data_IF_341344469637
#
_entry.id   IF_341344469637
#
_cell.length_a   1.000
_cell.length_b   1.000
_cell.length_c   1.000
_cell.angle_alpha   90.00
_cell.angle_beta   90.00
_cell.angle_gamma   90.00
#
_symmetry.space_group_name_H-M   'P 1'
#
loop_
_entity.id
_entity.type
_entity.pdbx_description
1 polymer ?
#
# COMPACT_ATOMS: atom_id res chain seq x y z
N UNK A 1 11.89 -8.45 19.53
CA UNK A 1 10.65 -9.19 19.26
C UNK A 1 10.64 -10.54 18.01
N UNK A 2 10.95 -10.34 16.99
CA UNK A 2 10.87 -10.99 15.96
C UNK A 2 11.70 -12.24 16.50
N UNK A 3 13.40 -12.18 17.00
CA UNK A 3 14.48 -12.71 17.36
C UNK A 3 13.65 -13.39 18.37
N UNK A 4 13.25 -13.05 19.37
CA UNK A 4 12.26 -13.95 20.81
C UNK A 4 11.50 -14.60 20.45
N UNK A 5 10.30 -14.40 19.13
CA UNK A 5 9.94 -15.12 18.76
C UNK A 5 10.22 -16.27 18.20
N UNK A 6 11.25 -16.47 17.28
CA UNK A 6 11.79 -17.26 16.63
C UNK A 6 12.46 -18.15 17.83
N UNK A 7 13.24 -17.49 18.38
CA UNK A 7 14.18 -18.31 19.41
C UNK A 7 13.09 -19.43 20.45
N UNK A 8 11.75 -18.69 20.59
CA UNK A 8 10.68 -19.44 21.48
C UNK A 8 9.61 -20.72 20.47
N UNK A 9 9.97 -20.54 19.15
CA UNK A 9 8.96 -20.83 18.05
C UNK A 9 7.61 -20.62 18.52
N UNK A 10 7.42 -18.88 18.70
CA UNK A 10 6.43 -18.42 18.89
C UNK A 10 5.85 -17.92 17.64
N UNK A 11 4.49 -18.21 16.94
CA UNK A 11 3.60 -17.35 15.96
C UNK A 11 3.77 -15.46 16.40
N UNK A 12 4.56 -14.53 15.62
CA UNK A 12 3.98 -13.75 15.81
C UNK A 12 3.25 -13.19 14.49
N UNK A 13 2.24 -12.38 14.88
CA UNK A 13 1.46 -11.70 14.07
C UNK A 13 1.37 -10.39 14.18
N UNK A 14 1.09 -9.35 13.59
CA UNK A 14 1.42 -7.90 13.09
C UNK A 14 -0.85 -7.68 13.03
N UNK A 15 -1.11 -6.68 13.75
CA UNK A 15 -2.74 -6.23 13.11
C UNK A 15 -2.32 -5.33 12.39
N UNK A 16 -2.37 -5.83 11.36
CA UNK A 16 -2.64 -5.18 9.72
C UNK A 16 -4.19 -5.43 9.19
N UNK A 17 -4.78 -5.37 10.01
CA UNK A 17 -6.69 -5.97 9.83
C UNK A 17 -6.79 -5.45 8.06
N UNK A 18 -6.73 -4.50 7.57
CA UNK A 18 -7.35 -4.19 6.41
C UNK A 18 -6.47 -5.00 5.33
N UNK A 19 -5.59 -5.92 5.33
CA UNK A 19 -5.11 -6.78 4.39
C UNK A 19 -5.77 -8.31 4.52
N UNK A 20 -7.08 -8.07 5.65
CA UNK A 20 -7.95 -9.26 5.68
C UNK A 20 -9.10 -9.13 4.91
N UNK A 21 -9.09 -8.20 5.15
CA UNK A 21 -10.84 -7.49 4.28
C UNK A 21 -10.75 -8.16 3.23
N UNK A 22 -12.04 -8.30 2.39
CA UNK A 22 -12.60 -9.50 1.27
C UNK A 22 -12.19 -8.56 0.17
N UNK A 23 -11.70 -7.05 0.16
CA UNK A 23 -11.80 -5.86 -0.96
C UNK A 23 -9.93 -6.22 -1.08
N UNK A 24 -9.35 -6.24 -0.24
CA UNK A 24 -7.65 -5.82 -0.70
C UNK A 24 -7.46 -7.40 -0.99
N UNK A 25 -7.95 -8.51 -0.04
CA UNK A 25 -7.63 -10.23 -0.91
C UNK A 25 -7.94 -9.92 -2.04
N UNK A 26 -9.33 -9.51 -2.72
CA UNK A 26 -9.63 -9.36 -4.13
C UNK A 26 -8.63 -8.51 -4.82
N UNK A 27 -8.20 -7.83 -4.43
CA UNK A 27 -7.60 -6.60 -5.61
C UNK A 27 -5.80 -7.70 -5.53
N UNK A 28 -5.13 -8.34 -4.25
CA UNK A 28 -4.05 -9.50 -4.19
C UNK A 28 -4.19 -10.31 -4.93
N UNK A 29 -5.23 -10.87 -5.66
CA UNK A 29 -5.87 -12.08 -6.28
C UNK A 29 -6.05 -11.45 -7.58
N UNK A 30 -6.48 -10.45 -8.13
CA UNK A 30 -6.48 -9.57 -9.50
C UNK A 30 -4.98 -9.70 -9.95
N UNK A 31 -3.57 -9.10 -8.70
CA UNK A 31 -2.38 -8.69 -9.16
C UNK A 31 -1.79 -9.99 -9.10
N UNK A 32 -1.48 -10.91 -8.49
CA UNK A 32 -0.88 -12.23 -8.45
C UNK A 32 -1.22 -13.09 -9.85
N UNK A 33 -2.83 -13.24 -10.30
CA UNK A 33 -3.51 -13.99 -11.24
C UNK A 33 -2.67 -12.89 -12.81
N UNK A 34 -2.13 -11.93 -12.15
CA UNK A 34 -1.70 -10.73 -13.37
C UNK A 34 -2.98 -10.33 -14.47
N UNK A 35 -4.08 -10.00 -13.56
CA UNK A 35 -5.35 -9.58 -14.67
C UNK A 35 -4.93 -8.27 -15.13
N UNK A 36 -4.26 -7.22 -14.28
CA UNK A 36 -4.28 -5.77 -14.43
C UNK A 36 -2.98 -5.62 -14.67
N UNK A 37 -1.39 -6.61 -15.03
CA UNK A 37 -0.34 -6.83 -15.77
C UNK A 37 0.42 -6.18 -14.95
N UNK A 38 1.43 -4.99 -15.26
CA UNK A 38 2.39 -4.46 -14.40
C UNK A 38 2.24 -3.33 -13.84
N UNK A 39 2.34 -3.63 -12.31
CA UNK A 39 2.29 -2.18 -11.69
C UNK A 39 2.76 -0.64 -12.26
N UNK A 40 2.67 0.24 -12.34
CA UNK A 40 2.95 1.80 -12.76
C UNK A 40 3.01 2.51 -11.46
N UNK A 41 1.88 2.31 -10.73
CA UNK A 41 1.78 3.46 -9.63
C UNK A 41 0.82 3.20 -8.68
N UNK A 42 0.99 3.22 -7.60
CA UNK A 42 -0.02 3.28 -6.24
C UNK A 42 -0.10 4.66 -5.42
N UNK A 43 -1.52 5.43 -5.83
CA UNK A 43 -1.54 6.28 -5.00
C UNK A 43 -3.19 6.22 -4.31
N UNK A 44 -2.50 6.91 -2.86
CA UNK A 44 -3.43 6.58 -1.92
C UNK A 44 -4.00 7.81 -1.42
N UNK A 45 -5.24 8.06 -0.96
CA UNK A 45 -5.33 9.32 -0.58
C UNK A 45 -6.10 8.59 1.02
N UNK A 46 -5.91 8.85 2.76
CA UNK A 46 -6.58 8.74 3.39
C UNK A 46 -6.70 9.68 4.02
N UNK A 47 -7.68 10.33 4.39
CA UNK A 47 -8.15 11.74 4.90
C UNK A 47 -9.47 11.66 5.23
N UNK A 48 -9.23 12.88 7.01
CA UNK A 48 -11.18 12.92 7.27
C UNK A 48 -10.91 13.93 7.99
N UNK A 49 -11.96 14.65 8.80
CA UNK A 49 -11.73 15.74 10.23
C UNK A 49 -12.20 14.72 10.89
N UNK A 50 -10.52 13.82 11.31
CA UNK A 50 -10.43 13.21 12.65
C UNK A 50 -10.22 13.65 13.57
N UNK A 51 -9.77 12.53 14.34
CA UNK A 51 -8.92 12.72 16.15
C UNK A 51 -8.11 12.72 15.93
N UNK A 52 -7.29 14.01 16.46
CA UNK A 52 -6.22 14.68 16.62
C UNK A 52 -5.48 13.29 17.75
N UNK A 53 -4.15 12.78 17.31
CA UNK A 53 -3.48 12.07 18.14
C UNK A 53 -2.23 13.34 18.97
N UNK A 54 -2.10 12.66 20.17
CA UNK A 54 -1.21 13.77 20.73
C UNK A 54 0.20 13.27 21.06
N UNK A 55 0.52 11.98 20.47
CA UNK A 55 1.39 11.13 20.93
C UNK A 55 2.50 10.90 19.62
N UNK A 56 1.60 10.92 18.48
CA UNK A 56 2.20 10.52 17.19
C UNK A 56 1.52 12.00 16.40
N UNK A 57 2.24 11.44 14.97
CA UNK A 57 2.12 12.67 13.84
C UNK A 57 0.89 11.47 12.85
N UNK A 58 0.37 12.43 11.84
CA UNK A 58 0.01 11.93 10.88
C UNK A 58 -0.09 10.89 10.11
N UNK A 59 1.39 10.73 9.99
CA UNK A 59 2.22 9.53 9.23
C UNK A 59 1.93 8.00 10.14
N UNK A 60 2.59 7.94 11.00
CA UNK A 60 2.29 7.26 11.90
C UNK A 60 1.29 6.40 12.80
N UNK A 61 0.07 7.43 12.18
CA UNK A 61 -1.38 6.96 12.98
C UNK A 61 -1.68 6.49 10.95
N UNK A 62 -1.85 7.40 10.42
CA UNK A 62 -2.71 6.67 8.86
C UNK A 62 -2.16 5.96 8.30
N UNK A 63 -0.87 6.45 7.61
CA UNK A 63 0.05 5.62 6.74
C UNK A 63 0.06 4.20 6.78
N UNK A 64 0.63 4.06 8.43
CA UNK A 64 0.27 2.33 8.50
C UNK A 64 -0.61 1.81 7.62
N UNK A 65 -1.82 1.82 7.60
CA UNK A 65 -2.78 1.31 7.03
C UNK A 65 -2.20 1.06 5.63
N UNK A 66 -2.23 2.20 4.75
CA UNK A 66 -1.87 1.71 3.33
C UNK A 66 -0.84 1.53 2.83
N UNK A 67 0.05 1.85 3.47
CA UNK A 67 1.81 1.03 3.25
C UNK A 67 1.55 -0.46 3.84
N UNK A 68 0.45 -1.02 4.75
CA UNK A 68 0.95 -2.53 5.01
C UNK A 68 -0.27 -3.24 3.84
N UNK A 69 -1.35 -2.45 3.01
CA UNK A 69 -2.14 -2.89 2.02
C UNK A 69 -0.83 -2.47 1.23
N UNK A 70 -0.51 -1.84 0.78
CA UNK A 70 0.94 -1.62 -0.17
C UNK A 70 1.78 -2.95 -0.78
N UNK A 71 2.59 -2.87 0.82
CA UNK A 71 3.41 -3.49 0.83
C UNK A 71 2.51 -5.00 0.84
N UNK A 72 1.30 -5.56 1.29
CA UNK A 72 0.58 -6.71 0.57
C UNK A 72 0.51 -7.42 -0.60
N UNK A 73 0.33 -5.74 -1.30
CA UNK A 73 -0.48 -5.96 -2.95
C UNK A 73 0.57 -6.36 -3.64
N UNK A 74 1.89 -5.11 -4.11
CA UNK A 74 2.86 -5.40 -4.43
C UNK A 74 4.18 -6.36 -4.55
N UNK A 75 4.74 -6.75 -4.90
CA UNK A 75 5.82 -7.77 -5.21
C UNK A 75 7.16 -7.04 -5.02
N UNK A 76 7.09 -5.75 -5.34
CA UNK A 76 8.52 -4.73 -5.44
C UNK A 76 7.95 -4.12 -3.84
N UNK A 77 9.47 -3.56 -3.63
CA UNK A 77 9.89 -3.22 -2.12
C UNK A 77 10.39 -1.52 -2.49
N UNK A 78 10.04 -0.64 -2.15
CA UNK A 78 10.56 0.66 -2.07
C UNK A 78 11.47 0.73 -1.43
N UNK A 79 13.02 1.42 -2.26
CA UNK A 79 14.05 1.81 -1.86
C UNK A 79 14.43 2.88 -1.59
N UNK A 80 13.66 4.00 -1.19
CA UNK A 80 13.44 5.29 -0.91
C UNK A 80 12.30 5.95 -0.72
N UNK A 81 11.93 6.90 0.43
CA UNK A 81 11.25 7.56 0.42
C UNK A 81 11.37 9.07 0.85
N UNK A 82 10.62 9.84 0.29
CA UNK A 82 10.45 11.42 0.45
C UNK A 82 9.18 11.86 1.32
N UNK A 83 8.84 12.46 2.47
CA UNK A 83 8.22 13.03 2.58
C UNK A 83 8.32 14.21 3.07
N UNK A 84 7.15 15.13 3.08
CA UNK A 84 6.46 16.85 3.11
C UNK A 84 5.40 16.69 4.63
N UNK A 85 5.29 17.60 5.38
CA UNK A 85 4.24 17.36 6.71
C UNK A 85 4.20 18.55 7.14
N UNK A 86 3.26 19.34 7.33
CA UNK A 86 2.78 20.32 7.77
C UNK A 86 2.19 20.43 9.64
N UNK A 87 2.18 21.00 10.48
CA UNK A 87 1.40 21.44 11.81
C UNK A 87 0.72 22.32 11.77
N UNK A 88 -1.10 22.91 11.64
CA UNK A 88 -1.17 23.38 11.95
C UNK A 88 -1.86 24.11 13.46
N UNK A 89 -1.30 22.62 14.01
CA UNK A 89 -1.95 23.38 15.85
C UNK A 89 -0.67 24.00 16.31
N UNK A 90 -0.33 24.68 17.09
CA UNK A 90 0.58 25.17 17.98
C UNK A 90 0.78 23.93 18.85
N UNK A 91 2.41 23.40 18.82
CA UNK A 91 2.81 22.53 19.69
C UNK A 91 2.49 20.79 19.49
N UNK A 92 1.71 20.69 18.59
CA UNK A 92 1.26 19.85 18.24
C UNK A 92 1.65 19.19 16.50
N UNK A 93 2.36 17.61 16.97
CA UNK A 93 3.07 16.82 15.92
C UNK A 93 2.36 17.40 13.85
N UNK A 94 2.61 16.69 13.34
CA UNK A 94 1.77 17.29 11.41
C UNK A 94 0.72 16.34 12.06
N UNK A 95 -0.46 17.52 10.94
CA UNK A 95 -1.76 16.63 10.84
C UNK A 95 -1.75 16.71 9.33
N UNK A 96 -0.87 16.77 8.23
CA UNK A 96 -1.12 16.45 6.76
C UNK A 96 0.31 16.31 6.50
N UNK A 97 0.26 15.52 5.55
CA UNK A 97 1.52 15.08 5.09
C UNK A 97 1.27 13.92 4.02
N UNK A 98 2.33 14.14 3.25
CA UNK A 98 2.37 13.65 1.73
C UNK A 98 3.47 13.20 1.58
N UNK A 99 3.40 11.30 1.04
CA UNK A 99 5.04 10.57 0.97
C UNK A 99 5.03 10.36 -0.94
N UNK A 100 6.29 10.16 -1.07
CA UNK A 100 6.34 9.48 -2.43
C UNK A 100 7.16 8.61 -2.22
N UNK A 101 7.11 7.60 -2.25
CA UNK A 101 7.82 5.87 -2.31
C UNK A 101 8.47 5.67 -3.52
N UNK A 102 9.60 5.68 -3.98
CA UNK A 102 10.41 4.94 -4.81
C UNK A 102 11.14 3.83 -5.39
N UNK A 103 10.93 3.00 -6.20
CA UNK A 103 11.38 1.68 -6.43
C UNK A 103 12.28 1.80 -7.41
N UNK A 104 13.02 0.49 -7.26
CA UNK A 104 14.35 0.31 -8.46
C UNK A 104 13.31 0.25 -10.36
N UNK A 105 12.80 0.40 -10.55
CA UNK A 105 11.81 0.05 -12.01
C UNK A 105 11.10 1.06 -11.85
N UNK A 106 10.11 1.41 -12.90
CA UNK A 106 9.19 2.32 -12.81
C UNK A 106 7.98 2.54 -12.17
N UNK A 107 7.98 1.92 -11.41
CA UNK A 107 6.77 1.67 -9.93
C UNK A 107 7.07 3.44 -9.30
N UNK A 108 6.29 3.80 -9.09
CA UNK A 108 6.00 4.78 -7.59
C UNK A 108 4.92 4.85 -7.25
N UNK A 109 4.74 5.07 -6.07
CA UNK A 109 3.88 5.07 -4.70
C UNK A 109 3.66 6.26 -3.98
N UNK A 110 2.59 7.10 -4.09
CA UNK A 110 2.11 8.08 -3.25
C UNK A 110 0.77 8.23 -2.13
N UNK A 111 1.27 8.11 -1.46
CA UNK A 111 0.23 8.73 -0.06
C UNK A 111 0.03 10.06 0.27
N UNK A 112 -1.42 10.37 0.19
CA UNK A 112 -2.19 12.05 0.44
C UNK A 112 -2.73 11.25 2.31
N UNK A 113 -1.83 11.81 3.29
CA UNK A 113 -2.45 11.50 4.62
C UNK A 113 -2.83 12.81 5.44
N UNK A 114 -4.21 13.03 6.10
CA UNK A 114 -4.93 14.83 6.28
C UNK A 114 -5.70 14.45 7.19
N UNK A 115 -5.75 14.46 8.66
CA UNK A 115 -6.92 15.07 9.45
C UNK A 115 -7.56 16.24 9.59
N UNK A 116 -7.63 16.98 8.93
CA UNK A 116 -8.28 18.35 9.22
C UNK A 116 -8.83 18.43 7.41
N UNK A 117 -9.44 17.54 6.51
CA UNK A 117 -10.15 17.13 5.49
C UNK A 117 -11.23 17.61 6.18
N UNK A 118 -12.03 18.25 4.93
CA UNK A 118 -13.46 18.63 5.17
C UNK A 118 -14.48 17.48 4.89
N UNK A 119 -13.62 16.59 3.76
CA UNK A 119 -14.22 15.03 3.16
C UNK A 119 -13.65 13.94 4.22
N UNK A 120 -14.01 12.94 4.27
CA UNK A 120 -13.86 11.81 4.54
C UNK A 120 -13.24 10.65 3.54
N UNK A 121 -12.87 10.38 3.36
CA UNK A 121 -11.90 9.53 2.04
C UNK A 121 -11.00 8.64 2.45
N UNK A 122 -11.03 7.23 1.45
CA UNK A 122 -9.74 6.52 2.00
C UNK A 122 -10.27 5.63 0.34
N UNK A 123 -9.22 6.08 -0.73
CA UNK A 123 -9.32 5.56 -1.84
C UNK A 123 -7.63 5.21 -1.97
N UNK A 124 -7.52 4.11 -2.98
CA UNK A 124 -7.13 3.84 -3.30
C UNK A 124 -7.25 3.72 -5.07
N UNK A 125 -5.97 4.13 -5.92
CA UNK A 125 -5.58 4.30 -7.36
C UNK A 125 -4.52 3.36 -7.59
N UNK A 126 -4.69 2.31 -8.66
CA UNK A 126 -3.92 1.50 -8.96
C UNK A 126 -3.36 1.18 -10.63
N UNK A 127 -2.67 1.91 -11.03
CA UNK A 127 -2.68 1.96 -12.58
C UNK A 127 -1.50 0.24 -12.76
N UNK A 128 -1.92 0.08 -14.00
CA UNK A 128 -0.91 -1.05 -14.41
C UNK A 128 -1.25 -0.98 -16.22
N UNK A 129 0.03 -2.20 -16.14
CA UNK A 129 -0.23 -1.84 -17.85
C UNK A 129 -1.36 -2.57 -18.66
N UNK A 130 -2.10 -3.07 -18.15
CA UNK A 130 -3.42 -3.45 -18.81
C UNK A 130 -4.50 -2.99 -18.16
N UNK A 131 -4.75 -3.40 -16.93
CA UNK A 131 -5.69 -2.88 -15.97
C UNK A 131 -5.81 -1.62 -15.00
N UNK A 132 -6.90 -1.01 -14.42
CA UNK A 132 -6.54 -0.30 -13.71
C UNK A 132 -7.57 -0.35 -12.18
N UNK A 133 -7.43 -0.13 -11.24
CA UNK A 133 -8.28 -0.60 -10.31
C UNK A 133 -8.56 0.48 -9.31
N UNK A 134 -9.89 1.00 -9.22
CA UNK A 134 -10.14 1.89 -8.43
C UNK A 134 -10.39 1.06 -6.51
N UNK A 135 -9.99 1.33 -5.41
CA UNK A 135 -10.02 1.07 -3.94
C UNK A 135 -10.93 1.95 -3.52
N UNK A 136 -12.04 1.93 -2.96
CA UNK A 136 -13.00 2.93 -2.16
C UNK A 136 -13.35 2.41 -1.17
N UNK A 137 -12.78 2.33 0.07
CA UNK A 137 -13.19 2.04 1.66
C UNK A 137 -14.83 2.42 1.83
N UNK A 138 -14.56 3.63 1.47
CA UNK A 138 -16.13 3.87 2.09
C UNK A 138 -17.20 3.41 1.21
N UNK A 139 -17.03 2.72 -0.15
CA UNK A 139 -18.12 2.56 -0.66
C UNK A 139 -18.88 0.92 0.15
N UNK A 140 -19.99 1.10 -0.23
CA UNK A 140 -20.61 -0.37 0.36
C UNK A 140 -20.64 -1.54 -0.44
N UNK A 141 -20.73 -1.64 -1.93
CA UNK A 141 -21.06 -2.74 -2.48
C UNK A 141 -19.92 -2.95 -3.48
N UNK A 142 -19.44 -1.66 -4.45
CA UNK A 142 -18.33 -1.69 -5.24
C UNK A 142 -17.10 -1.02 -4.54
N UNK A 143 -16.79 -1.63 -3.55
CA UNK A 143 -15.36 -0.96 -2.77
C UNK A 143 -14.41 -1.17 -4.40
N UNK A 144 -14.60 -2.17 -4.93
CA UNK A 144 -13.09 -2.25 -6.49
C UNK A 144 -13.60 -2.36 -7.30
N UNK A 145 -13.06 -1.52 -8.16
CA UNK A 145 -13.57 -1.37 -9.71
C UNK A 145 -12.43 -1.72 -10.33
N UNK A 146 -12.47 -2.66 -11.82
CA UNK A 146 -11.33 -3.10 -12.31
C UNK A 146 -12.13 -2.05 -13.57
N UNK A 147 -11.04 -1.22 -14.22
CA UNK A 147 -11.14 -0.62 -15.65
C UNK A 147 -10.58 -1.21 -16.38
N UNK A 148 -10.91 -1.48 -17.65
CA UNK A 148 -10.02 -1.50 -19.09
C UNK A 148 -9.88 -0.34 -19.63
N UNK A 149 -9.26 0.35 -19.14
CA UNK A 149 -7.96 1.52 -19.40
C UNK A 149 -6.69 1.46 -19.22
N UNK A 150 -6.09 2.19 -20.06
CA UNK A 150 -4.58 2.34 -20.44
C UNK A 150 -4.08 2.53 -21.86
N UNK A 151 -2.90 3.11 -22.21
CA UNK A 151 -2.27 3.50 -23.31
C UNK A 151 -1.54 2.09 -23.57
N UNK A 152 -1.41 2.30 -25.13
CA UNK A 152 -0.76 1.00 -25.65
C UNK A 152 0.41 1.95 -26.73
N UNK A 153 1.45 1.94 -26.54
CA UNK A 153 2.77 2.65 -26.85
C UNK A 153 3.02 1.81 -28.06
N UNK A 154 2.92 2.48 -29.05
CA UNK A 154 3.52 1.59 -30.73
C UNK A 154 4.76 2.67 -31.07
N UNK A 155 5.86 1.97 -31.63
CA UNK A 155 7.07 2.49 -32.06
C UNK A 155 6.46 2.51 -33.45
N UNK A 156 6.86 4.32 -34.03
CA UNK A 156 6.36 4.73 -35.04
C UNK A 156 7.49 4.65 -35.95
N UNK A 157 7.92 3.12 -36.87
CA UNK A 157 8.52 2.92 -38.26
C UNK A 157 9.10 4.12 -38.80
N UNK A 158 8.12 5.08 -38.96
CA UNK A 158 8.57 6.45 -40.19
C UNK A 158 8.84 7.43 -39.13
N UNK A 159 9.00 7.65 -37.97
CA UNK A 159 9.67 8.87 -37.23
C UNK A 159 10.41 8.32 -36.24
N UNK A 160 11.19 8.21 -35.63
CA UNK A 160 12.46 8.51 -34.69
C UNK A 160 12.15 9.10 -33.51
N UNK A 161 10.96 9.95 -33.90
CA UNK A 161 11.02 11.01 -32.63
C UNK A 161 9.45 11.23 -32.00
N UNK A 162 8.55 10.75 -32.76
CA UNK A 162 7.12 10.28 -32.24
C UNK A 162 6.47 8.92 -31.99
N UNK A 163 6.43 8.84 -30.77
CA UNK A 163 5.51 7.56 -30.10
C UNK A 163 4.21 7.83 -30.34
N UNK A 164 3.74 7.09 -30.75
CA UNK A 164 2.18 7.19 -31.39
C UNK A 164 1.88 6.08 -29.58
N UNK A 165 0.83 7.58 -28.78
CA UNK A 165 0.42 6.77 -27.44
C UNK A 165 -1.13 6.57 -27.93
N UNK A 166 -1.79 5.38 -28.32
CA UNK A 166 -3.43 5.48 -28.17
C UNK A 166 -3.87 4.87 -27.13
N UNK A 167 -4.99 5.52 -26.78
CA UNK A 167 -5.63 5.10 -25.61
C UNK A 167 -6.51 3.77 -26.04
N UNK A 168 -7.26 2.75 -24.65
CA UNK A 168 -7.62 1.65 -24.69
C UNK A 168 -8.49 2.02 -23.85
N UNK A 169 -9.67 1.80 -23.87
CA UNK A 169 -11.48 1.93 -23.38
C UNK A 169 -11.76 1.02 -23.64
N UNK A 170 -11.80 -0.07 -22.51
CA UNK A 170 -13.06 -0.95 -22.65
C UNK A 170 -13.89 -0.95 -21.16
N UNK A 171 -14.37 -1.68 -20.91
CA UNK A 171 -15.45 -2.30 -19.86
C UNK A 171 -14.92 -1.53 -18.27
N UNK A 172 -15.68 -1.56 -17.45
CA UNK A 172 -15.30 -1.36 -16.30
C UNK A 172 -16.74 -2.80 -15.59
N UNK A 173 -15.99 -3.17 -14.68
CA UNK A 173 -16.27 -4.02 -13.81
C UNK A 173 -16.16 -3.82 -12.23
N UNK A 174 -17.48 -4.35 -11.60
CA UNK A 174 -16.46 -4.64 -10.19
C UNK A 174 -16.47 -6.26 -9.45
N UNK A 175 -15.96 -6.80 -9.24
CA UNK A 175 -15.77 -7.84 -8.73
C UNK A 175 -16.79 -7.95 -7.40
N UNK A 176 -17.23 -9.32 -7.18
CA UNK A 176 -18.46 -9.75 -5.53
C UNK A 176 -16.93 -9.69 -5.02
N UNK A 177 -17.25 -9.35 -3.68
CA UNK A 177 -16.27 -9.02 -2.80
C UNK A 177 -16.52 -9.67 -1.84
N UNK A 178 -16.60 -10.67 -1.14
CA UNK A 178 -17.08 -10.82 0.20
C UNK A 178 -16.99 -10.10 1.72
N UNK A 179 -18.28 -10.10 1.82
CA UNK A 179 -18.43 -9.28 3.18
C UNK A 179 -18.31 -10.11 4.62
N UNK A 180 -16.94 -10.27 4.80
CA UNK A 180 -16.59 -10.83 5.77
C UNK A 180 -16.08 -9.41 7.04
N UNK A 181 -16.26 -9.64 7.99
CA UNK A 181 -15.49 -8.82 9.33
C UNK A 181 -14.00 -9.23 8.71
N UNK A 182 -13.16 -8.16 9.51
CA UNK A 182 -11.94 -8.41 9.16
C UNK A 182 -11.29 -9.10 10.35
N UNK A 183 -11.63 -8.16 11.31
CA UNK A 183 -11.23 -9.11 12.11
C UNK A 183 -11.47 -10.25 12.58
N UNK A 184 -12.44 -10.91 12.29
CA UNK A 184 -12.74 -12.46 12.47
C UNK A 184 -11.70 -13.18 11.33
N UNK A 185 -11.80 -12.64 10.45
CA UNK A 185 -11.09 -13.51 9.04
C UNK A 185 -9.32 -13.35 10.02
N UNK A 186 -8.92 -11.89 10.35
CA UNK A 186 -7.61 -11.89 11.15
C UNK A 186 -6.90 -12.93 12.28
N UNK A 187 -8.49 -13.05 12.75
CA UNK A 187 -8.34 -13.70 14.57
C UNK A 187 -8.22 -15.33 14.01
N UNK A 188 -9.44 -15.69 13.34
CA UNK A 188 -9.12 -17.29 12.56
C UNK A 188 -7.75 -17.82 11.71
N UNK A 189 -7.06 -16.76 11.05
CA UNK A 189 -6.16 -16.96 10.71
C UNK A 189 -4.78 -17.38 11.46
N UNK A 190 -4.84 -16.33 12.69
CA UNK A 190 -3.97 -16.57 13.76
C UNK A 190 -3.95 -17.81 14.21
N UNK A 191 -5.65 -18.28 14.84
CA UNK A 191 -5.44 -18.99 15.16
C UNK A 191 -5.29 -20.73 14.33
N UNK A 192 -5.08 -20.59 13.41
CA UNK A 192 -4.59 -21.38 12.27
C UNK A 192 -3.15 -21.19 11.90
N UNK A 193 -2.55 -20.29 11.92
CA UNK A 193 -1.17 -20.28 12.30
C UNK A 193 -0.42 -20.52 13.51
N UNK A 194 -1.16 -20.72 14.67
CA UNK A 194 -0.75 -21.65 16.18
C UNK A 194 -1.14 -22.90 15.79
N UNK A 195 -2.05 -23.31 15.18
CA UNK A 195 -2.29 -24.47 15.24
C UNK A 195 -1.11 -25.53 14.34
N UNK A 196 -1.12 -25.34 13.14
CA UNK A 196 -0.32 -25.28 12.01
C UNK A 196 0.66 -25.56 11.79
N UNK A 197 1.60 -24.76 13.19
CA UNK A 197 2.66 -23.77 13.18
C UNK A 197 3.00 -23.02 11.68
N UNK A 198 2.15 -22.37 10.90
CA UNK A 198 2.39 -21.64 9.77
C UNK A 198 3.15 -20.04 10.19
N UNK A 199 3.17 -19.45 9.05
CA UNK A 199 3.77 -18.19 9.13
C UNK A 199 2.31 -17.22 8.87
N UNK A 200 2.53 -16.15 9.47
CA UNK A 200 1.24 -15.34 9.07
C UNK A 200 1.23 -14.68 8.14
N UNK A 201 0.27 -14.27 7.51
CA UNK A 201 -0.37 -13.16 6.24
C UNK A 201 0.84 -11.88 6.64
N UNK A 202 0.23 -11.63 7.90
CA UNK A 202 0.88 -10.15 8.25
C UNK A 202 1.70 -10.83 9.49
N UNK A 203 2.98 -11.06 8.96
CA UNK A 203 4.12 -11.60 9.96
C UNK A 203 5.03 -10.60 10.07
N UNK A 204 5.89 -10.61 11.23
CA UNK A 204 6.83 -9.80 11.93
C UNK A 204 7.79 -9.05 11.28
N UNK A 205 7.94 -9.24 9.87
CA UNK A 205 8.86 -9.01 8.88
C UNK A 205 8.09 -7.75 7.98
N UNK A 206 6.63 -7.77 7.78
CA UNK A 206 6.00 -7.24 7.00
C UNK A 206 5.59 -5.83 7.97
N UNK A 207 5.51 -6.29 9.46
CA UNK A 207 5.27 -4.97 10.44
C UNK A 207 7.06 -4.39 10.18
N UNK A 208 8.11 -4.67 10.39
CA UNK A 208 9.22 -4.60 10.13
C UNK A 208 9.74 -3.58 9.07
N UNK A 209 8.71 -4.17 7.79
CA UNK A 209 9.13 -3.31 6.63
C UNK A 209 8.19 -2.32 6.55
N UNK A 210 6.56 -1.85 7.44
CA UNK A 210 6.15 -0.82 7.41
C UNK A 210 6.62 0.18 8.36
N UNK A 211 7.12 -0.11 9.10
CA UNK A 211 7.99 0.79 10.78
C UNK A 211 9.30 1.30 9.63
N UNK A 212 10.26 0.48 9.08
CA UNK A 212 10.87 1.22 8.65
C UNK A 212 10.54 2.60 7.28
N UNK A 213 9.70 1.88 6.98
CA UNK A 213 9.50 3.13 5.89
C UNK A 213 8.50 4.75 6.81
N UNK A 214 7.92 3.88 8.30
CA UNK A 214 7.40 5.22 8.61
C UNK A 214 9.01 5.80 9.31
N UNK A 215 9.72 5.31 9.95
CA UNK A 215 10.64 5.94 10.43
C UNK A 215 11.89 6.91 9.24
N UNK A 216 11.88 6.43 8.43
CA UNK A 216 12.81 7.13 6.74
C UNK A 216 11.56 8.37 6.52
N UNK A 217 10.13 8.44 6.14
CA UNK A 217 9.39 9.44 6.29
C UNK A 217 9.14 10.17 7.19
N UNK A 218 9.40 9.90 8.56
CA UNK A 218 9.96 10.73 9.75
C UNK A 218 10.97 11.85 9.81
N UNK A 219 12.07 10.80 9.04
CA UNK A 219 13.32 11.94 8.58
C UNK A 219 13.57 12.59 7.79
N UNK A 220 12.73 12.10 6.60
CA UNK A 220 12.58 12.65 5.15
C UNK A 220 11.99 14.28 5.42
N UNK A 221 10.66 13.96 6.15
CA UNK A 221 9.79 15.11 6.46
C UNK A 221 10.95 16.01 7.30
N UNK A 222 11.50 15.76 8.63
CA UNK A 222 12.47 16.61 8.98
C UNK A 222 13.40 17.15 8.20
N UNK A 223 13.98 16.73 7.19
CA UNK A 223 14.95 17.30 5.89
C UNK A 223 14.01 17.74 5.28
N UNK A 224 12.62 17.95 5.23
CA UNK A 224 12.37 19.06 4.32
C UNK A 224 12.05 18.52 2.87
N UNK A 225 10.76 17.08 2.91
CA UNK A 225 11.03 16.19 1.92
C UNK A 225 12.49 15.39 1.06
N UNK A 226 13.98 15.90 1.86
CA UNK A 226 15.22 15.04 0.91
C UNK A 226 14.71 13.70 0.76
N UNK A 227 14.73 12.84 -0.09
CA UNK A 227 14.25 11.36 0.04
C UNK A 227 15.63 10.90 1.03
N UNK A 228 15.00 9.89 1.51
CA UNK A 228 15.71 9.00 2.38
C UNK A 228 15.93 7.63 1.95
N UNK A 229 16.96 7.01 1.82
CA UNK A 229 17.61 5.35 1.09
C UNK A 229 16.46 4.66 1.93
N UNK A 230 15.93 2.98 1.90
CA UNK A 230 15.75 2.19 2.34
C UNK A 230 16.44 1.32 2.18
N UNK A 231 17.91 1.27 2.61
CA UNK A 231 18.75 -0.10 2.21
C UNK A 231 18.24 -1.21 2.24
N UNK A 232 18.94 -1.38 0.71
CA UNK A 232 18.73 -2.87 0.30
C UNK A 232 18.16 -3.54 1.29
N UNK A 233 17.29 -4.01 1.38
CA UNK A 233 17.05 -5.12 2.37
C UNK A 233 17.15 -6.27 2.04
N UNK A 234 18.05 -7.59 2.41
CA UNK A 234 18.77 -8.84 2.59
C UNK A 234 17.26 -9.69 2.41
N UNK A 235 16.44 -9.78 1.55
CA UNK A 235 15.18 -10.43 1.59
C UNK A 235 16.01 -11.70 0.97
N UNK A 236 15.35 -12.79 1.60
CA UNK A 236 15.78 -13.90 1.45
C UNK A 236 15.46 -14.10 -0.45
N UNK A 237 16.61 -15.09 -1.23
CA UNK A 237 16.53 -15.47 -2.19
C UNK A 237 15.30 -16.59 -2.24
N UNK A 238 14.45 -16.03 -2.80
CA UNK A 238 13.15 -16.59 -3.19
C UNK A 238 13.86 -17.93 -4.40
N UNK A 239 14.31 -18.96 -3.47
CA UNK A 239 14.54 -19.68 -5.16
C UNK A 239 12.96 -20.55 -5.47
N UNK A 240 13.17 -20.00 -6.65
CA UNK A 240 11.81 -20.80 -7.36
C UNK A 240 12.32 -22.20 -7.84
N UNK A 241 11.47 -23.63 -7.45
CA UNK A 241 11.78 -24.94 -7.80
C UNK A 241 10.38 -25.45 -8.19
#
# INVERSE_FOLDING_TARGET
LMEEAERRRLVLMVDHTFVYTGAVRKIRELVTGKTIGDIYYYDSVRVNLGLFQHDVNVIWDLAVHDLSIMDHLLDARPIAVSATGMSHVPGQPENIAFLTLFFQDNLIAHLHLNWISPVKVRRTLIGASQKMIVYDDMEVTEKVKVYDKGITVAPNLDSLYRINVSYRTGDMWAPNVPVTEALEVEAQHMIECIEKGARPITDAEAGLRVVRILEAATESMKQRGNPVELGRGKGPAWSHS
#
